data_IF_945216405442
#
_entry.id   IF_945216405442
#
_cell.length_a   1.000
_cell.length_b   1.000
_cell.length_c   1.000
_cell.angle_alpha   90.00
_cell.angle_beta   90.00
_cell.angle_gamma   90.00
#
_symmetry.space_group_name_H-M   'P 1'
#
loop_
_entity.id
_entity.type
_entity.pdbx_description
1 polymer ?
#
# COMPACT_ATOMS: atom_id res chain seq x y z
N UNK A 1 -14.51 -17.43 32.58
CA UNK A 1 -14.47 -17.21 30.89
C UNK A 1 -13.10 -16.97 30.96
N UNK A 2 -12.36 -17.98 30.42
CA UNK A 2 -10.77 -17.58 29.95
C UNK A 2 -10.72 -16.77 29.07
N UNK A 3 -11.28 -15.27 28.89
CA UNK A 3 -10.73 -14.43 27.90
C UNK A 3 -8.99 -14.32 27.36
N UNK A 4 -8.68 -15.03 26.43
CA UNK A 4 -7.80 -15.86 25.47
C UNK A 4 -7.15 -14.11 25.16
N UNK A 5 -5.48 -14.03 25.78
CA UNK A 5 -4.85 -13.08 25.07
C UNK A 5 -4.54 -13.10 23.24
N UNK A 6 -5.62 -12.04 22.87
CA UNK A 6 -5.32 -12.06 21.90
C UNK A 6 -4.10 -11.14 21.18
N UNK A 7 -4.44 -11.16 20.01
CA UNK A 7 -3.10 -10.77 18.84
C UNK A 7 -2.67 -9.45 19.10
N UNK A 8 -1.33 -9.49 19.61
CA UNK A 8 -0.47 -8.19 19.94
C UNK A 8 -0.65 -6.61 18.66
N UNK A 9 -1.09 -7.11 17.76
CA UNK A 9 -1.71 -6.07 16.80
C UNK A 9 -2.56 -6.58 16.07
N UNK A 10 -3.97 -5.78 15.74
CA UNK A 10 -4.84 -6.25 14.96
C UNK A 10 -5.59 -5.16 14.27
N UNK A 11 -6.04 -5.13 12.93
CA UNK A 11 -6.48 -4.25 12.02
C UNK A 11 -7.66 -4.77 11.86
N UNK A 12 -8.83 -4.21 11.76
CA UNK A 12 -9.88 -4.65 11.41
C UNK A 12 -10.04 -4.18 9.95
N UNK A 13 -9.88 -4.44 8.92
CA UNK A 13 -10.84 -4.07 7.32
C UNK A 13 -12.15 -4.63 6.95
N UNK A 14 -12.53 -4.02 6.00
CA UNK A 14 -13.61 -4.42 5.53
C UNK A 14 -13.69 -4.37 4.09
N UNK A 15 -13.99 -5.06 3.48
CA UNK A 15 -14.14 -5.63 1.90
C UNK A 15 -12.47 -5.38 1.51
N UNK A 16 -12.05 -5.81 0.16
CA UNK A 16 -10.86 -6.51 -0.45
C UNK A 16 -10.77 -5.66 -1.70
N UNK A 17 -9.21 -4.97 -1.56
CA UNK A 17 -8.73 -4.94 -3.46
C UNK A 17 -8.52 -6.18 -4.20
N UNK A 18 -9.00 -6.54 -5.56
CA UNK A 18 -9.18 -7.50 -6.23
C UNK A 18 -8.30 -7.26 -7.44
N UNK A 19 -7.64 -8.27 -8.46
CA UNK A 19 -7.47 -8.34 -9.87
C UNK A 19 -8.44 -9.15 -10.48
N UNK A 20 -8.16 -8.68 -11.75
CA UNK A 20 -8.51 -9.93 -12.74
C UNK A 20 -7.04 -10.68 -12.99
N UNK A 21 -7.34 -11.59 -13.77
CA UNK A 21 -5.66 -12.40 -14.07
C UNK A 21 -5.21 -11.27 -15.45
N UNK A 22 -4.08 -11.31 -15.30
CA UNK A 22 -2.88 -10.22 -15.55
C UNK A 22 -3.58 -8.88 -15.44
N UNK A 23 -4.46 -8.64 -14.85
CA UNK A 23 -4.39 -7.08 -14.50
C UNK A 23 -3.50 -6.19 -14.05
N UNK A 24 -2.89 -6.94 -12.28
CA UNK A 24 -2.15 -6.50 -12.08
C UNK A 24 -0.74 -6.08 -12.40
N UNK A 25 -0.33 -6.87 -13.73
CA UNK A 25 0.78 -7.18 -14.09
C UNK A 25 0.89 -6.03 -15.01
N UNK A 26 -0.01 -6.02 -16.04
CA UNK A 26 -0.33 -4.93 -16.79
C UNK A 26 -0.11 -3.43 -16.39
N UNK A 27 -0.97 -3.24 -14.97
CA UNK A 27 -0.86 -1.66 -14.16
C UNK A 27 0.08 -1.62 -13.80
N UNK A 28 0.98 -2.57 -13.17
CA UNK A 28 2.64 -2.61 -12.92
C UNK A 28 3.35 -1.95 -14.40
N UNK A 29 2.83 -2.52 -15.53
CA UNK A 29 3.70 -2.34 -16.62
C UNK A 29 3.51 -0.95 -17.10
N UNK A 30 2.28 -0.32 -17.00
CA UNK A 30 1.98 1.01 -17.30
C UNK A 30 2.51 1.96 -16.12
N UNK A 31 3.21 1.40 -15.28
CA UNK A 31 3.55 2.18 -13.74
C UNK A 31 2.26 3.21 -13.30
N UNK A 32 1.28 2.11 -13.32
CA UNK A 32 0.17 3.11 -12.39
C UNK A 32 0.37 2.46 -10.67
N UNK A 33 0.77 1.16 -10.64
CA UNK A 33 1.28 0.68 -9.15
C UNK A 33 2.74 0.93 -9.31
N UNK A 34 3.07 0.80 -7.82
CA UNK A 34 4.60 1.16 -7.47
C UNK A 34 5.12 0.09 -6.55
N UNK A 35 5.39 -0.81 -6.70
CA UNK A 35 5.70 -1.83 -5.31
C UNK A 35 6.93 -1.48 -4.44
N UNK A 36 6.37 -2.05 -3.04
CA UNK A 36 7.56 -1.21 -2.23
C UNK A 36 7.47 -2.43 -1.39
N UNK A 37 8.56 -3.25 -0.32
CA UNK A 37 8.74 -3.89 0.24
C UNK A 37 7.84 -3.85 1.80
N UNK A 38 7.48 -5.18 1.41
CA UNK A 38 6.20 -5.24 2.95
C UNK A 38 6.89 -4.94 4.20
N UNK A 39 6.13 -3.79 5.02
CA UNK A 39 6.39 -3.26 6.20
C UNK A 39 5.86 -3.08 7.16
N UNK A 40 5.91 -4.11 8.61
CA UNK A 40 4.83 -4.17 10.01
C UNK A 40 4.74 -2.56 10.07
N UNK A 41 5.53 -2.31 10.09
CA UNK A 41 5.43 -0.68 10.85
C UNK A 41 4.59 0.18 10.38
N UNK A 42 5.07 -0.04 8.82
CA UNK A 42 4.03 0.99 7.76
C UNK A 42 2.41 0.52 7.94
N UNK A 43 2.19 -1.24 8.55
CA UNK A 43 1.05 -1.25 8.18
C UNK A 43 0.13 -0.91 9.60
N UNK A 44 1.23 -1.08 10.87
CA UNK A 44 -0.08 -1.03 12.21
C UNK A 44 0.91 0.29 12.94
N UNK A 45 1.70 0.76 12.41
CA UNK A 45 1.81 1.60 13.14
C UNK A 45 2.26 3.05 12.73
N UNK A 46 2.23 3.06 11.74
CA UNK A 46 2.12 4.31 10.55
C UNK A 46 0.25 5.09 10.97
N UNK A 47 0.25 6.21 11.54
CA UNK A 47 -1.29 7.22 10.87
C UNK A 47 -1.94 7.20 9.53
N UNK A 48 -2.82 6.86 9.18
CA UNK A 48 -3.01 6.33 7.49
C UNK A 48 -3.27 7.64 6.83
N UNK A 49 -2.81 8.98 7.11
CA UNK A 49 -2.90 9.60 6.32
C UNK A 49 -1.06 9.88 5.86
N UNK A 50 -0.28 9.09 6.72
CA UNK A 50 1.25 9.48 6.95
C UNK A 50 1.91 7.94 5.82
N UNK A 51 0.90 7.35 5.97
CA UNK A 51 1.20 5.76 5.30
C UNK A 51 2.03 5.96 3.76
N UNK A 52 1.07 6.85 2.98
CA UNK A 52 1.55 7.04 1.52
C UNK A 52 2.98 7.79 1.66
N UNK A 53 2.98 8.84 2.18
CA UNK A 53 4.01 9.16 2.72
C UNK A 53 5.38 8.09 2.51
N UNK A 54 5.13 7.96 3.87
CA UNK A 54 6.01 6.85 4.67
C UNK A 54 6.47 5.50 3.03
N UNK A 55 5.24 5.00 2.34
CA UNK A 55 5.65 3.85 1.26
C UNK A 55 6.55 4.47 0.50
N UNK A 56 6.53 5.91 0.23
CA UNK A 56 7.00 6.27 -1.32
C UNK A 56 8.61 6.70 -0.87
N UNK A 57 8.59 7.47 0.30
CA UNK A 57 10.14 7.57 1.32
C UNK A 57 10.66 6.53 1.15
N UNK A 58 10.19 5.30 1.65
CA UNK A 58 10.70 3.79 1.68
C UNK A 58 11.71 3.61 0.16
N UNK A 59 11.13 4.07 -0.78
CA UNK A 59 11.88 3.86 -2.14
C UNK A 59 12.51 4.84 -2.75
N UNK A 60 12.42 5.97 -1.85
CA UNK A 60 13.56 7.14 -2.03
C UNK A 60 12.64 8.08 -3.33
N UNK A 61 10.95 7.42 -2.97
CA UNK A 61 10.28 8.31 -4.27
C UNK A 61 9.69 9.74 -3.42
N UNK A 62 10.13 10.62 -4.03
CA UNK A 62 9.24 11.90 -3.60
C UNK A 62 7.69 12.43 -4.63
N UNK A 63 7.08 11.52 -3.99
CA UNK A 63 5.35 11.34 -4.28
C UNK A 63 4.88 12.74 -4.64
N UNK A 64 5.73 14.06 -4.32
CA UNK A 64 5.13 15.19 -5.09
C UNK A 64 6.00 15.53 -6.26
N UNK A 65 6.58 14.73 -6.62
CA UNK A 65 7.33 15.03 -8.06
C UNK A 65 6.57 14.12 -9.16
N UNK A 66 6.03 13.07 -8.53
CA UNK A 66 4.83 11.94 -9.44
C UNK A 66 3.62 12.82 -9.87
N UNK A 67 3.86 13.53 -11.03
CA UNK A 67 3.32 13.79 -11.78
C UNK A 67 2.05 13.36 -12.25
N UNK A 68 0.92 12.93 -12.55
CA UNK A 68 0.21 12.70 -13.15
C UNK A 68 0.35 12.35 -14.83
N UNK A 69 1.71 12.04 -15.03
CA UNK A 69 1.80 11.36 -16.32
C UNK A 69 0.44 9.69 -16.88
N UNK A 70 -0.37 9.78 -16.62
CA UNK A 70 -1.16 9.30 -17.38
C UNK A 70 -0.75 9.04 -18.76
N UNK A 71 -0.79 7.97 -19.34
CA UNK A 71 -0.19 8.02 -20.81
C UNK A 71 -1.09 8.65 -21.80
N UNK A 72 -0.67 9.78 -23.01
CA UNK A 72 -0.58 10.25 -24.32
C UNK A 72 -1.63 8.84 -24.73
N UNK A 73 -3.00 8.83 -24.90
CA UNK A 73 -3.72 8.31 -26.10
C UNK A 73 -4.09 9.73 -27.03
#
# INVERSE_FOLDING_TARGET
YIIGKGPKRLMLVMGYAGWVEGQIENEMEEGVWISVPSDIDLLFNTENDAKWKKAADSQGIDIYRLHPFIGSA
#
